data_IF_090761204204
#
_entry.id   IF_090761204204
#
_cell.length_a   1.000
_cell.length_b   1.000
_cell.length_c   1.000
_cell.angle_alpha   90.00
_cell.angle_beta   90.00
_cell.angle_gamma   90.00
#
_symmetry.space_group_name_H-M   'P 1'
#
loop_
_entity.id
_entity.type
_entity.pdbx_description
1 polymer ?
#
# COMPACT_ATOMS: atom_id res chain seq x y z
N UNK A 1 3.22 3.47 10.26
CA UNK A 1 2.37 2.38 10.88
C UNK A 1 1.99 1.46 10.34
N UNK A 2 2.19 0.25 10.06
CA UNK A 2 1.54 -0.72 9.46
C UNK A 2 1.15 -1.71 10.21
N UNK A 3 -0.11 -1.61 9.68
CA UNK A 3 -1.02 -2.62 10.97
C UNK A 3 -2.05 -4.25 9.99
N UNK A 4 -1.78 -4.76 10.74
CA UNK A 4 -2.83 -6.33 9.76
C UNK A 4 -3.98 -6.66 11.11
N UNK A 5 -5.49 -6.42 9.73
CA UNK A 5 -6.70 -6.51 10.22
C UNK A 5 -6.91 -7.57 9.52
N UNK A 6 -7.71 -8.56 10.56
CA UNK A 6 -8.51 -9.75 10.00
C UNK A 6 -9.84 -9.09 9.90
N UNK A 7 -10.39 -9.05 8.89
CA UNK A 7 -11.51 -8.54 8.31
C UNK A 7 -12.83 -10.32 7.73
N UNK A 8 -13.98 -9.54 8.00
CA UNK A 8 -15.23 -10.76 7.54
C UNK A 8 -16.32 -9.91 6.93
N UNK A 9 -16.47 -9.98 5.34
CA UNK A 9 -17.26 -9.59 4.12
C UNK A 9 -18.84 -10.15 4.96
N UNK A 10 -19.63 -9.27 4.10
CA UNK A 10 -20.96 -9.76 4.27
C UNK A 10 -21.61 -11.07 3.96
N UNK A 11 -20.71 -11.37 3.47
CA UNK A 11 -20.85 -13.06 2.57
C UNK A 11 -19.87 -14.44 3.55
N UNK A 12 -19.36 -13.58 4.81
CA UNK A 12 -18.60 -14.75 5.66
C UNK A 12 -17.69 -14.41 5.97
N UNK A 13 -16.85 -14.65 4.18
CA UNK A 13 -15.75 -14.70 4.22
C UNK A 13 -14.62 -13.86 5.25
N UNK A 14 -13.76 -14.23 5.04
CA UNK A 14 -12.94 -14.02 5.80
C UNK A 14 -11.52 -13.79 5.05
N UNK A 15 -10.54 -12.49 5.01
CA UNK A 15 -9.55 -12.18 4.69
C UNK A 15 -8.28 -11.13 5.06
N UNK A 16 -7.03 -11.29 5.17
CA UNK A 16 -6.50 -10.53 6.12
C UNK A 16 -6.22 -8.93 5.23
N UNK A 17 -6.40 -7.93 5.90
CA UNK A 17 -6.17 -6.81 5.52
C UNK A 17 -4.85 -6.14 6.20
N UNK A 18 -4.08 -5.78 4.96
CA UNK A 18 -2.74 -5.01 5.72
C UNK A 18 -2.86 -3.61 5.48
N UNK A 19 -2.77 -2.73 6.66
CA UNK A 19 -3.07 -1.17 6.40
C UNK A 19 -1.95 -0.44 6.30
N UNK A 20 -1.54 -0.32 5.04
CA UNK A 20 -0.46 0.20 4.36
C UNK A 20 0.04 1.68 4.72
N UNK A 21 -1.14 2.65 5.07
CA UNK A 21 -0.78 4.04 5.16
C UNK A 21 -0.29 4.38 4.06
N UNK A 22 0.33 5.22 4.77
CA UNK A 22 1.31 5.91 3.63
C UNK A 22 2.58 5.41 3.55
N UNK A 23 2.61 4.29 3.45
CA UNK A 23 3.96 3.72 3.08
C UNK A 23 4.04 3.36 1.50
N UNK A 24 2.84 3.55 1.06
CA UNK A 24 2.62 3.55 -0.48
C UNK A 24 1.16 4.56 -0.66
N UNK A 25 1.02 5.46 -2.28
CA UNK A 25 -0.26 6.37 -2.32
C UNK A 25 -0.68 5.53 -3.53
N UNK A 26 -0.59 4.68 -3.83
CA UNK A 26 -0.92 4.25 -5.41
C UNK A 26 -1.00 2.44 -5.14
N UNK A 27 -1.89 2.17 -5.81
CA UNK A 27 -1.28 0.41 -6.35
C UNK A 27 -0.20 0.16 -7.39
N UNK A 28 0.10 1.30 -8.42
CA UNK A 28 1.34 0.95 -9.08
C UNK A 28 2.39 0.70 -7.96
N UNK A 29 2.91 1.19 -7.18
CA UNK A 29 3.79 1.26 -6.13
C UNK A 29 4.08 -0.44 -5.85
N UNK A 30 2.68 -0.99 -5.53
CA UNK A 30 2.45 -2.67 -5.01
C UNK A 30 3.01 -3.34 -6.41
N UNK A 31 2.18 -3.03 -7.86
CA UNK A 31 2.52 -4.02 -8.73
C UNK A 31 3.95 -3.36 -9.44
N UNK A 32 4.87 -2.85 -9.39
CA UNK A 32 5.85 -1.80 -9.70
C UNK A 32 6.79 -1.28 -8.84
N UNK A 33 7.24 -2.36 -8.26
CA UNK A 33 7.81 -2.42 -6.38
C UNK A 33 9.36 -1.32 -6.55
N UNK A 34 9.78 -1.24 -7.91
CA UNK A 34 10.99 0.07 -8.41
C UNK A 34 10.62 0.70 -9.37
N UNK A 35 9.45 1.01 -9.44
CA UNK A 35 9.22 2.51 -10.29
C UNK A 35 10.06 3.62 -9.56
N UNK A 36 10.77 4.58 -10.55
CA UNK A 36 10.93 5.44 -9.79
C UNK A 36 10.03 6.16 -9.02
N UNK A 37 10.39 7.11 -8.13
CA UNK A 37 9.98 7.85 -6.89
C UNK A 37 9.66 9.28 -7.98
N UNK A 38 8.40 10.02 -8.01
CA UNK A 38 8.06 11.00 -8.70
C UNK A 38 8.86 12.29 -8.39
N UNK A 39 9.21 12.90 -9.27
CA UNK A 39 10.16 14.14 -8.57
C UNK A 39 9.46 15.72 -9.13
N UNK A 40 9.40 16.67 -8.35
CA UNK A 40 9.01 17.88 -8.77
C UNK A 40 7.87 18.36 -7.68
N UNK A 41 7.76 18.07 -6.49
CA UNK A 41 6.56 18.09 -5.18
C UNK A 41 7.80 19.09 -3.99
N UNK A 42 7.61 20.05 -3.86
CA UNK A 42 8.08 21.23 -3.13
C UNK A 42 8.08 20.92 -1.40
N UNK A 43 8.56 19.67 -1.22
CA UNK A 43 7.74 19.14 0.26
C UNK A 43 9.66 18.96 0.97
N UNK A 44 10.58 18.11 0.41
CA UNK A 44 11.78 18.07 0.75
C UNK A 44 12.86 18.34 0.14
N UNK A 45 13.91 17.78 0.16
CA UNK A 45 15.05 18.07 -0.80
C UNK A 45 15.66 17.22 -1.82
N UNK A 46 14.64 15.57 -1.79
CA UNK A 46 13.99 15.21 -2.89
C UNK A 46 13.18 15.13 -3.74
N UNK A 47 12.72 16.25 -3.59
CA UNK A 47 11.24 16.43 -4.33
C UNK A 47 10.15 15.22 -4.62
N UNK A 48 9.99 14.66 -3.23
CA UNK A 48 8.95 13.34 -3.87
C UNK A 48 8.61 13.19 -2.30
N UNK A 49 7.53 12.50 -1.88
CA UNK A 49 6.97 12.27 -0.79
C UNK A 49 7.36 11.61 0.08
N UNK A 50 8.38 10.86 -0.20
CA UNK A 50 9.33 9.74 0.45
C UNK A 50 10.36 10.33 1.35
N UNK A 51 10.51 11.17 2.28
CA UNK A 51 11.99 12.07 2.42
C UNK A 51 12.80 10.60 2.82
N UNK A 52 12.62 9.59 3.51
CA UNK A 52 13.75 8.45 2.68
C UNK A 52 13.72 7.25 1.90
N UNK A 53 14.12 7.87 0.38
CA UNK A 53 13.08 6.75 -0.58
C UNK A 53 13.92 5.71 -0.94
N UNK A 54 15.34 5.24 0.46
CA UNK A 54 16.16 3.63 -0.03
C UNK A 54 14.83 3.04 1.16
N UNK A 55 14.65 3.93 2.27
CA UNK A 55 13.55 2.87 3.19
C UNK A 55 12.19 2.43 2.84
N UNK A 56 11.29 3.71 2.06
CA UNK A 56 10.49 3.90 1.79
C UNK A 56 10.30 2.45 0.76
N UNK A 57 11.19 2.38 -0.40
CA UNK A 57 11.53 1.03 -1.28
C UNK A 57 11.96 -0.21 -0.63
N UNK A 58 12.33 0.05 0.12
CA UNK A 58 12.47 -1.61 0.76
C UNK A 58 11.36 -1.90 1.75
N UNK A 59 10.34 -0.95 2.10
CA UNK A 59 9.08 -1.22 2.47
C UNK A 59 7.82 -1.85 1.39
N UNK A 60 8.15 -1.05 0.51
CA UNK A 60 7.17 -1.46 -0.67
C UNK A 60 7.39 -2.10 -1.07
N UNK A 61 8.74 -2.87 -1.51
CA UNK A 61 9.15 -4.35 -2.01
C UNK A 61 8.88 -5.16 -1.19
N UNK A 62 8.77 -5.70 0.15
CA UNK A 62 8.37 -6.12 1.25
C UNK A 62 6.53 -6.37 0.84
N UNK A 63 6.30 -5.40 1.00
CA UNK A 63 4.51 -5.45 0.85
C UNK A 63 4.12 -6.04 -0.26
N UNK A 64 4.83 -5.45 -1.55
CA UNK A 64 4.56 -6.49 -2.99
C UNK A 64 4.87 -8.15 -2.88
N UNK A 65 5.73 -8.30 -1.69
CA UNK A 65 6.24 -9.68 -1.63
C UNK A 65 5.41 -10.53 -0.88
N UNK A 66 4.69 -9.31 0.07
CA UNK A 66 3.67 -10.83 1.22
C UNK A 66 2.43 -10.57 -0.08
N UNK A 67 2.19 -9.75 -0.95
CA UNK A 67 0.69 -9.68 -1.74
C UNK A 67 1.15 -10.65 -2.62
N UNK A 68 1.99 -11.37 -3.34
CA UNK A 68 2.52 -12.21 -4.15
C UNK A 68 2.45 -13.86 -3.24
N UNK A 69 3.10 -13.89 -2.52
CA UNK A 69 3.12 -15.21 -1.30
C UNK A 69 1.42 -15.45 -0.79
N UNK A 70 0.71 -14.29 -0.41
CA UNK A 70 -0.75 -14.47 0.35
C UNK A 70 -1.95 -14.38 -0.91
N UNK A 71 -1.37 -14.03 -2.11
CA UNK A 71 -2.52 -14.22 -3.28
C UNK A 71 -3.46 -13.18 -2.77
N UNK A 72 -4.28 -13.54 -3.00
CA UNK A 72 -6.18 -13.64 -2.63
C UNK A 72 -6.52 -13.56 -1.14
N UNK A 73 -5.94 -13.56 -0.65
CA UNK A 73 -6.19 -13.92 1.07
C UNK A 73 -5.62 -12.73 1.84
N UNK A 74 -4.59 -11.75 1.23
CA UNK A 74 -3.94 -10.79 1.58
C UNK A 74 -4.97 -9.61 0.77
N UNK A 75 -5.38 -8.48 1.40
CA UNK A 75 -5.73 -7.29 0.85
C UNK A 75 -4.61 -6.26 1.42
N UNK A 76 -4.19 -5.32 0.35
CA UNK A 76 -3.22 -4.12 0.97
C UNK A 76 -4.36 -3.02 0.54
N UNK A 77 -3.76 -1.91 1.79
CA UNK A 77 -4.51 -0.93 2.08
C UNK A 77 -3.71 -0.07 1.92
N UNK A 78 -3.71 0.97 1.37
CA UNK A 78 -3.02 2.14 1.58
C UNK A 78 -4.08 3.49 2.01
N UNK A 79 -3.53 4.08 1.75
CA UNK A 79 -4.32 5.42 2.76
C UNK A 79 -5.31 6.38 2.15
N UNK A 80 -4.51 6.76 0.58
CA UNK A 80 -4.60 7.72 -0.06
C UNK A 80 -5.04 7.30 -1.81
N UNK A 81 -6.25 6.21 -1.80
CA UNK A 81 -6.46 5.68 -2.95
C UNK A 81 -7.19 6.62 -2.96
N UNK A 82 -7.73 6.86 -4.27
CA UNK A 82 -9.33 7.86 -5.12
C UNK A 82 -10.41 6.94 -4.83
N UNK A 83 -10.13 5.60 -4.91
CA UNK A 83 -11.24 5.22 -4.92
C UNK A 83 -11.84 4.23 -4.07
N UNK A 84 -11.27 4.12 -2.90
CA UNK A 84 -12.06 2.94 -1.60
C UNK A 84 -12.65 3.14 -0.63
N UNK A 85 -12.86 4.43 -0.56
CA UNK A 85 -14.17 4.83 0.47
C UNK A 85 -15.63 4.03 0.19
N UNK A 86 -15.82 3.81 -1.08
CA UNK A 86 -17.08 2.58 -1.04
C UNK A 86 -16.51 1.12 -1.23
N UNK A 87 -15.12 0.80 -1.42
CA UNK A 87 -14.61 -0.65 -1.51
C UNK A 87 -14.61 -1.09 -0.35
N UNK A 88 -15.60 -0.36 0.87
CA UNK A 88 -15.81 -1.05 1.92
C UNK A 88 -17.12 -1.78 2.19
N UNK A 89 -17.78 -1.19 1.12
CA UNK A 89 -19.84 -1.59 0.74
C UNK A 89 -19.44 -3.06 0.33
N UNK A 90 -19.10 -3.72 1.54
CA UNK A 90 -20.09 -5.30 1.18
C UNK A 90 -20.99 -5.71 1.25
#
# INVERSE_FOLDING_TARGET
MVALARTKNTKGQTRWVLLAADSMHCYHLLHYPRVPFGKGLPLNKNGTIHEDEAQARRIIENIAQLKEAYGNELFVWPAHVDTLEGIWEF
#
